data_IF_488427169862
#
_entry.id   IF_488427169862
#
_cell.length_a   1.000
_cell.length_b   1.000
_cell.length_c   1.000
_cell.angle_alpha   90.00
_cell.angle_beta   90.00
_cell.angle_gamma   90.00
#
_symmetry.space_group_name_H-M   'P 1'
#
loop_
_entity.id
_entity.type
_entity.pdbx_description
1 polymer ?
#
# COMPACT_ATOMS: atom_id res chain seq x y z
N UNK A 1 29.95 10.85 59.35
CA UNK A 1 29.19 12.40 58.87
C UNK A 1 30.02 11.49 57.58
N UNK A 2 29.75 11.02 56.50
CA UNK A 2 30.43 10.34 55.00
C UNK A 2 29.31 9.76 54.38
N UNK A 3 28.35 10.13 53.83
CA UNK A 3 27.38 9.18 53.34
C UNK A 3 26.46 9.89 52.11
N UNK A 4 26.45 10.84 51.68
CA UNK A 4 25.88 12.10 50.85
C UNK A 4 26.39 12.66 49.37
N UNK A 5 27.16 12.19 49.58
CA UNK A 5 27.91 12.59 47.93
C UNK A 5 27.98 11.84 46.94
N UNK A 6 27.50 10.46 47.13
CA UNK A 6 27.99 9.64 46.16
C UNK A 6 26.51 9.43 44.93
N UNK A 7 25.41 9.69 45.42
CA UNK A 7 24.42 10.33 44.73
C UNK A 7 24.08 11.23 43.83
N UNK A 8 25.16 12.28 43.62
CA UNK A 8 25.23 13.40 42.85
C UNK A 8 25.66 13.30 41.30
N UNK A 9 26.67 12.27 41.28
CA UNK A 9 27.25 11.31 40.40
C UNK A 9 26.98 11.09 39.31
N UNK A 10 25.10 10.23 39.67
CA UNK A 10 24.71 9.11 39.01
C UNK A 10 23.47 9.92 37.71
N UNK A 11 23.22 10.90 38.28
CA UNK A 11 22.00 11.78 37.39
C UNK A 11 22.95 12.60 36.56
N UNK A 12 24.47 12.72 36.23
CA UNK A 12 25.10 13.34 35.56
C UNK A 12 25.18 13.03 34.14
N UNK A 13 25.44 11.61 34.12
CA UNK A 13 25.47 10.63 33.01
C UNK A 13 24.13 10.37 32.34
N UNK A 14 22.87 10.60 32.40
CA UNK A 14 22.05 10.59 31.89
C UNK A 14 21.97 12.21 30.98
N UNK A 15 22.91 12.52 30.40
CA UNK A 15 22.46 13.36 28.85
C UNK A 15 22.48 12.40 27.98
N UNK A 16 20.96 11.93 27.92
CA UNK A 16 20.37 11.71 27.17
C UNK A 16 20.82 12.22 25.90
N UNK A 17 21.56 11.01 24.65
CA UNK A 17 21.84 11.68 23.57
C UNK A 17 20.49 11.25 23.04
N UNK A 18 19.45 12.59 23.03
CA UNK A 18 18.40 12.88 21.85
C UNK A 18 19.33 13.10 20.62
N UNK A 19 19.02 12.11 19.69
CA UNK A 19 19.40 12.13 18.34
C UNK A 19 18.86 13.18 17.34
N UNK A 20 19.96 13.90 17.09
CA UNK A 20 19.55 15.11 16.26
C UNK A 20 18.73 15.17 15.29
N UNK A 21 17.68 15.46 15.02
CA UNK A 21 16.89 15.54 14.08
C UNK A 21 17.50 16.43 13.03
N UNK A 22 17.35 15.34 11.51
CA UNK A 22 17.23 16.33 10.42
C UNK A 22 16.58 18.46 10.47
N UNK A 23 17.25 18.85 9.60
CA UNK A 23 16.59 19.89 9.52
C UNK A 23 15.18 19.59 8.47
N UNK A 24 14.50 20.52 9.03
CA UNK A 24 13.28 20.15 8.19
C UNK A 24 13.42 21.20 6.98
N UNK A 25 12.77 20.48 5.73
CA UNK A 25 12.64 21.08 4.56
C UNK A 25 11.81 22.36 4.36
N UNK A 26 12.43 23.44 3.75
CA UNK A 26 11.17 24.96 3.40
C UNK A 26 10.21 23.69 2.72
N UNK A 27 8.63 24.13 2.74
CA UNK A 27 7.42 23.78 1.92
C UNK A 27 8.07 24.37 0.18
N UNK A 28 7.16 23.18 -0.43
CA UNK A 28 7.49 23.92 -1.91
C UNK A 28 6.19 24.60 -2.23
N UNK A 29 6.64 25.75 -3.66
CA UNK A 29 6.09 26.68 -3.46
C UNK A 29 6.13 28.22 -3.35
N UNK A 30 7.13 27.85 -2.83
CA UNK A 30 7.51 29.25 -1.93
C UNK A 30 9.20 29.80 -3.25
N UNK A 31 9.36 31.17 -3.01
CA UNK A 31 10.00 31.85 -4.08
C UNK A 31 11.60 31.27 -3.52
N UNK A 32 12.02 30.55 -4.94
CA UNK A 32 13.45 29.73 -4.84
C UNK A 32 12.79 28.12 -4.63
N UNK A 33 12.18 27.74 -3.91
CA UNK A 33 11.70 25.72 -3.39
C UNK A 33 10.32 25.85 -4.53
N UNK A 34 10.21 24.67 -5.09
CA UNK A 34 8.64 24.69 -5.92
C UNK A 34 8.32 25.34 -6.70
N UNK A 35 8.50 26.34 -7.58
CA UNK A 35 8.00 26.93 -8.26
C UNK A 35 7.57 25.75 -9.41
N UNK A 36 6.47 26.64 -10.23
CA UNK A 36 5.48 25.80 -10.73
C UNK A 36 5.71 24.85 -12.09
N UNK A 37 5.57 23.71 -11.67
CA UNK A 37 6.49 22.42 -12.90
C UNK A 37 5.87 22.51 -14.14
N UNK A 38 5.18 23.47 -14.53
CA UNK A 38 4.82 23.58 -16.29
C UNK A 38 6.14 23.49 -17.06
N UNK A 39 6.04 22.51 -17.45
CA UNK A 39 7.07 21.77 -18.79
C UNK A 39 7.98 22.00 -18.38
N UNK A 40 8.50 21.21 -17.50
CA UNK A 40 9.59 20.11 -17.07
C UNK A 40 10.25 19.38 -18.36
N UNK A 41 10.88 20.30 -19.85
CA UNK A 41 11.36 19.85 -20.42
C UNK A 41 12.29 18.83 -20.78
N UNK A 42 12.72 17.76 -19.82
CA UNK A 42 13.55 16.61 -19.37
C UNK A 42 14.71 17.75 -18.06
N UNK A 43 14.27 18.83 -17.96
CA UNK A 43 15.42 18.98 -17.24
C UNK A 43 15.14 19.60 -15.92
N UNK A 44 15.76 19.07 -14.79
CA UNK A 44 15.44 18.95 -13.20
C UNK A 44 15.69 20.31 -12.75
N UNK A 45 14.68 20.90 -12.07
CA UNK A 45 14.34 22.26 -11.45
C UNK A 45 16.19 22.55 -10.02
N UNK A 46 16.33 23.25 -10.35
CA UNK A 46 17.05 23.45 -9.35
C UNK A 46 17.14 23.31 -7.62
N UNK A 47 15.94 23.10 -7.05
CA UNK A 47 15.60 23.07 -6.21
C UNK A 47 14.88 21.69 -5.77
N UNK A 48 14.96 20.49 -6.80
CA UNK A 48 14.93 19.37 -7.09
C UNK A 48 16.24 18.26 -7.39
N UNK A 49 15.93 16.95 -6.91
CA UNK A 49 16.82 16.27 -6.73
C UNK A 49 16.27 14.96 -7.25
N UNK A 50 17.03 14.37 -8.04
CA UNK A 50 16.27 12.86 -8.72
C UNK A 50 15.94 11.99 -7.54
N UNK A 51 14.53 11.46 -7.73
CA UNK A 51 14.32 10.37 -6.95
C UNK A 51 15.12 9.27 -6.74
N UNK A 52 15.34 8.71 -5.30
CA UNK A 52 16.42 8.03 -4.99
C UNK A 52 15.77 7.18 -3.67
N UNK A 53 15.85 5.62 -3.31
CA UNK A 53 14.78 4.92 -3.08
C UNK A 53 13.59 5.57 -2.53
N UNK A 54 12.74 5.67 -3.69
CA UNK A 54 11.89 5.72 -3.75
C UNK A 54 10.99 5.01 -4.81
N UNK A 55 9.44 4.44 -4.71
CA UNK A 55 8.53 4.01 -5.89
C UNK A 55 7.64 4.57 -5.49
N UNK A 56 7.05 4.81 -6.29
CA UNK A 56 5.55 5.01 -7.13
C UNK A 56 4.69 3.77 -7.60
N UNK A 57 3.84 3.44 -7.44
CA UNK A 57 3.38 1.84 -7.63
C UNK A 57 1.69 1.90 -7.95
N UNK A 58 0.85 1.90 -9.11
CA UNK A 58 1.05 1.69 -10.18
C UNK A 58 2.41 2.78 -10.42
N UNK A 59 2.75 2.97 -12.13
CA UNK A 59 3.72 4.27 -12.03
C UNK A 59 2.61 4.90 -12.79
N UNK A 60 1.67 4.31 -13.58
CA UNK A 60 0.41 4.34 -14.46
C UNK A 60 -0.67 4.41 -13.69
N UNK A 61 -1.98 5.15 -13.97
CA UNK A 61 -3.06 5.27 -13.28
C UNK A 61 -4.32 5.89 -13.95
N UNK A 62 -5.41 4.88 -13.59
CA UNK A 62 -6.69 5.89 -13.42
C UNK A 62 -6.96 6.98 -13.00
N UNK A 63 -8.21 7.52 -13.14
CA UNK A 63 -8.92 8.34 -12.21
C UNK A 63 -9.57 7.43 -11.31
N UNK A 64 -9.96 7.93 -9.99
CA UNK A 64 -10.18 6.98 -9.29
C UNK A 64 -9.34 5.78 -8.91
N UNK A 65 -8.65 5.40 -9.71
CA UNK A 65 -7.76 4.55 -8.38
C UNK A 65 -6.93 5.36 -7.43
N UNK A 66 -5.87 4.33 -6.97
CA UNK A 66 -5.23 5.01 -6.23
C UNK A 66 -3.45 4.75 -6.56
N UNK A 67 -2.46 5.44 -6.11
CA UNK A 67 -0.80 5.13 -6.44
C UNK A 67 -0.50 5.41 -4.77
N UNK A 68 0.60 3.88 -5.06
CA UNK A 68 1.35 4.04 -3.32
C UNK A 68 2.91 4.62 -3.93
N UNK A 69 3.14 5.37 -3.16
CA UNK A 69 4.52 5.92 -2.69
C UNK A 69 4.76 5.63 -1.48
N UNK A 70 6.26 4.56 -1.90
CA UNK A 70 7.21 4.05 -0.87
C UNK A 70 8.26 4.73 -0.61
N UNK A 71 8.93 4.62 0.47
CA UNK A 71 10.22 5.47 0.82
C UNK A 71 10.94 4.82 1.09
N UNK A 72 11.98 3.97 1.40
CA UNK A 72 13.12 3.53 2.19
C UNK A 72 14.56 3.43 2.49
N UNK A 73 15.02 3.21 2.94
CA UNK A 73 16.79 3.34 2.86
C UNK A 73 17.27 4.98 3.25
N UNK A 74 15.95 5.58 4.26
CA UNK A 74 16.32 6.40 5.15
C UNK A 74 16.76 7.10 6.15
N UNK A 75 17.37 7.32 6.87
CA UNK A 75 17.25 7.45 8.71
C UNK A 75 16.23 8.08 8.83
N UNK A 76 15.82 9.03 8.26
CA UNK A 76 14.68 9.89 8.58
C UNK A 76 13.92 10.26 7.41
N UNK A 77 12.62 10.78 7.14
CA UNK A 77 12.01 10.64 6.19
C UNK A 77 10.80 11.78 6.35
N UNK A 78 10.98 12.88 5.87
CA UNK A 78 9.76 14.31 6.63
C UNK A 78 8.51 13.63 6.41
N UNK A 79 7.90 13.25 7.51
CA UNK A 79 5.99 13.24 7.41
C UNK A 79 5.30 13.56 6.32
N UNK A 80 5.15 14.57 6.03
CA UNK A 80 4.64 15.72 4.72
C UNK A 80 5.81 15.42 3.60
N UNK A 81 4.69 14.91 2.76
CA UNK A 81 5.04 14.60 1.16
C UNK A 81 3.96 15.52 0.40
N UNK A 82 4.27 16.02 -0.79
CA UNK A 82 3.36 17.15 -1.50
C UNK A 82 3.29 16.62 -2.88
N UNK A 83 1.61 16.75 -3.39
CA UNK A 83 1.75 16.25 -5.59
C UNK A 83 1.16 17.44 -5.45
N UNK A 84 1.18 18.08 -6.79
CA UNK A 84 1.46 19.08 -7.73
C UNK A 84 -0.30 18.87 -8.06
N UNK A 85 -0.96 19.61 -7.24
CA UNK A 85 -2.26 19.75 -7.99
C UNK A 85 -2.32 20.75 -9.44
N UNK A 86 -3.08 19.75 -10.52
CA UNK A 86 -2.47 20.39 -11.79
C UNK A 86 -3.48 21.20 -12.35
N UNK A 87 -4.53 21.40 -11.17
CA UNK A 87 -6.33 22.65 -11.59
C UNK A 87 -6.12 23.23 -10.73
N UNK A 88 -5.09 23.46 -9.39
CA UNK A 88 -5.04 24.90 -8.69
C UNK A 88 -3.66 25.05 -8.85
N UNK A 89 -2.62 24.52 -9.64
CA UNK A 89 -1.52 24.85 -9.82
C UNK A 89 -0.47 25.12 -8.42
N UNK A 90 -0.86 24.48 -7.55
CA UNK A 90 -0.24 24.65 -6.36
C UNK A 90 0.27 23.22 -5.55
N UNK A 91 0.79 23.25 -4.81
CA UNK A 91 1.46 21.84 -4.29
C UNK A 91 0.75 21.80 -2.72
N UNK A 92 -0.23 20.33 -2.80
CA UNK A 92 -0.91 20.24 -1.68
C UNK A 92 -0.36 19.10 -0.93
N UNK A 93 -0.43 19.23 0.52
CA UNK A 93 0.57 18.37 1.56
C UNK A 93 -0.90 17.16 1.50
N UNK A 94 0.42 15.67 1.69
CA UNK A 94 -0.17 14.94 1.89
C UNK A 94 0.71 14.01 3.31
N UNK A 95 0.06 13.10 3.81
CA UNK A 95 0.99 12.58 5.05
C UNK A 95 1.30 11.03 5.07
N UNK A 96 2.53 10.70 5.39
CA UNK A 96 3.34 10.06 5.15
C UNK A 96 3.24 9.13 6.72
N UNK A 97 3.25 7.66 6.52
CA UNK A 97 2.93 6.82 7.20
C UNK A 97 3.88 5.98 7.86
N UNK A 98 4.25 5.70 9.14
CA UNK A 98 5.60 4.61 9.52
C UNK A 98 5.66 4.80 10.91
N UNK A 99 7.54 4.58 11.54
CA UNK A 99 7.28 4.82 12.47
C UNK A 99 7.82 6.69 13.06
N UNK A 100 6.72 6.88 13.80
CA UNK A 100 7.01 8.85 14.08
C UNK A 100 7.93 9.08 15.13
N UNK A 101 8.59 10.20 14.58
CA UNK A 101 9.68 10.76 15.56
C UNK A 101 9.35 11.83 15.11
N UNK A 102 8.31 12.53 15.90
CA UNK A 102 8.19 14.20 15.56
C UNK A 102 7.59 14.31 14.31
N UNK A 103 7.86 14.91 13.59
CA UNK A 103 7.63 15.37 12.00
C UNK A 103 8.45 14.50 11.11
N UNK A 104 8.96 13.44 11.89
CA UNK A 104 9.76 12.66 10.80
C UNK A 104 9.56 11.41 10.85
N UNK A 105 9.60 10.27 10.18
CA UNK A 105 8.93 8.92 9.96
C UNK A 105 10.66 8.35 9.84
N UNK A 106 10.77 7.49 11.25
CA UNK A 106 11.60 6.64 10.72
C UNK A 106 12.22 5.50 9.80
N UNK A 107 13.48 5.38 9.03
CA UNK A 107 13.69 4.19 8.56
C UNK A 107 12.54 4.11 6.62
N UNK A 108 11.14 4.11 7.03
CA UNK A 108 10.68 3.92 5.98
C UNK A 108 9.30 4.57 5.99
N UNK A 109 8.93 4.99 4.98
CA UNK A 109 7.59 5.55 5.15
C UNK A 109 6.83 5.43 4.00
N UNK A 110 5.47 5.38 3.98
CA UNK A 110 4.43 4.87 2.75
C UNK A 110 3.00 6.06 2.73
N UNK A 111 2.68 6.39 1.90
CA UNK A 111 1.46 6.82 1.53
C UNK A 111 0.56 6.87 0.67
N UNK A 112 -0.62 6.05 1.01
CA UNK A 112 -1.86 6.14 -0.58
C UNK A 112 -2.11 7.70 -1.20
N UNK A 113 -2.56 7.83 -2.31
CA UNK A 113 -2.83 9.16 -2.93
C UNK A 113 -3.98 8.50 -3.78
N UNK A 114 -5.18 9.30 -3.60
CA UNK A 114 -6.27 8.82 -4.51
C UNK A 114 -6.06 9.51 -5.93
N UNK A 115 -5.71 9.18 -6.92
CA UNK A 115 -6.33 9.73 -8.43
C UNK A 115 -7.14 10.38 -8.67
N UNK A 116 -7.56 11.53 -8.19
CA UNK A 116 -8.87 12.18 -8.69
C UNK A 116 -8.77 13.39 -9.58
N UNK A 117 -9.91 13.71 -10.57
CA UNK A 117 -10.06 14.41 -11.82
C UNK A 117 -9.85 15.82 -11.27
N UNK A 118 -10.10 16.11 -10.29
CA UNK A 118 -10.34 17.32 -9.13
C UNK A 118 -8.84 17.60 -8.92
N UNK A 119 -7.55 17.09 -9.25
CA UNK A 119 -6.50 17.30 -8.67
C UNK A 119 -5.17 17.15 -9.71
N UNK A 120 -5.30 15.99 -10.12
CA UNK A 120 -4.33 15.54 -11.05
C UNK A 120 -4.99 15.45 -12.88
N UNK A 121 -4.42 16.21 -13.95
CA UNK A 121 -4.35 16.10 -15.33
C UNK A 121 -3.94 14.42 -16.10
N UNK A 122 -4.16 14.46 -17.19
CA UNK A 122 -3.84 13.50 -18.15
C UNK A 122 -2.98 13.39 -18.35
N UNK A 123 -1.89 12.75 -18.69
CA UNK A 123 -0.24 12.42 -18.56
C UNK A 123 0.40 12.59 -17.41
N UNK A 124 1.68 13.31 -17.32
CA UNK A 124 2.62 13.22 -16.34
C UNK A 124 2.13 14.01 -15.04
N UNK A 125 2.45 13.81 -13.83
CA UNK A 125 2.07 14.07 -12.80
C UNK A 125 3.25 13.98 -11.78
N UNK A 126 3.27 14.55 -10.56
CA UNK A 126 4.69 15.01 -9.82
C UNK A 126 4.07 14.95 -8.62
N UNK A 127 5.15 14.06 -7.37
CA UNK A 127 5.03 14.17 -6.22
C UNK A 127 6.28 14.66 -5.72
N UNK A 128 6.42 15.29 -4.55
CA UNK A 128 7.80 15.39 -3.78
C UNK A 128 7.86 14.97 -2.85
N UNK A 129 9.07 14.43 -1.88
CA UNK A 129 9.45 13.96 -1.00
C UNK A 129 10.71 14.15 -0.14
N UNK A 130 10.85 13.91 1.13
CA UNK A 130 12.21 14.50 1.47
C UNK A 130 12.38 13.63 2.51
N UNK A 131 14.10 12.86 2.48
CA UNK A 131 14.87 12.33 2.98
C UNK A 131 16.34 11.82 3.26
N UNK A 132 16.74 11.81 4.51
CA UNK A 132 17.84 12.11 5.15
C UNK A 132 18.34 11.18 5.53
N UNK A 133 19.53 10.72 5.45
CA UNK A 133 20.63 9.75 5.60
C UNK A 133 21.74 10.32 6.49
N UNK A 134 22.33 10.16 7.58
CA UNK A 134 23.45 10.44 8.66
C UNK A 134 24.76 9.98 8.08
N UNK A 135 25.70 10.80 7.48
CA UNK A 135 27.16 10.26 6.62
C UNK A 135 28.37 11.24 7.52
N UNK A 136 28.83 10.65 8.66
CA UNK A 136 30.30 11.09 9.48
C UNK A 136 29.09 11.83 10.11
N UNK A 137 28.34 11.85 10.93
CA UNK A 137 27.64 12.82 12.28
C UNK A 137 26.57 13.95 11.05
N UNK A 138 27.02 13.88 9.92
CA UNK A 138 26.52 15.07 9.41
C UNK A 138 25.34 14.29 8.29
N UNK A 139 23.78 15.58 8.68
CA UNK A 139 22.66 15.17 7.46
C UNK A 139 23.23 14.94 5.94
N UNK A 140 22.75 14.61 4.93
CA UNK A 140 22.81 14.43 3.73
C UNK A 140 21.31 14.17 3.47
N UNK A 141 20.29 14.98 2.70
CA UNK A 141 19.23 15.53 2.71
C UNK A 141 19.51 15.99 1.37
N UNK A 142 19.95 15.11 0.55
CA UNK A 142 19.81 15.10 -1.10
C UNK A 142 20.04 16.92 -1.40
N UNK A 143 21.19 16.85 -0.74
CA UNK A 143 21.99 18.72 -0.88
C UNK A 143 21.10 19.70 -0.85
N UNK A 144 19.95 19.37 0.10
CA UNK A 144 18.76 19.84 0.37
C UNK A 144 17.74 20.26 -0.23
N UNK A 145 17.64 19.50 -1.24
CA UNK A 145 16.26 19.25 -2.25
C UNK A 145 15.47 18.45 -1.96
N UNK A 146 13.97 18.42 -2.26
CA UNK A 146 12.86 17.95 -2.38
C UNK A 146 13.10 16.84 -4.10
N UNK A 147 12.95 15.44 -3.25
CA UNK A 147 13.09 14.54 -4.12
C UNK A 147 11.76 14.28 -5.68
N UNK A 148 11.90 14.59 -6.61
CA UNK A 148 10.45 14.65 -7.58
C UNK A 148 10.49 13.00 -7.87
N UNK A 149 9.58 13.18 -7.62
CA UNK A 149 8.91 11.34 -8.10
C UNK A 149 8.06 11.74 -8.94
N UNK A 150 7.73 11.31 -10.53
CA UNK A 150 6.59 11.15 -11.68
C UNK A 150 5.97 9.91 -11.73
N UNK A 151 4.62 10.06 -11.83
CA UNK A 151 3.57 8.75 -12.23
C UNK A 151 2.68 9.43 -13.73
N UNK A 152 2.34 8.64 -14.08
CA UNK A 152 1.17 9.19 -14.97
C UNK A 152 -0.08 9.08 -14.83
N UNK A 153 -1.41 9.81 -15.00
CA UNK A 153 -2.65 9.36 -15.48
C UNK A 153 -3.03 9.11 -16.76
N UNK A 154 -3.76 8.35 -16.81
CA UNK A 154 -4.21 7.71 -18.38
C UNK A 154 -5.22 8.16 -18.78
N UNK A 155 -6.23 8.90 -17.92
CA UNK A 155 -7.83 9.24 -17.83
C UNK A 155 -8.51 8.63 -17.38
N UNK A 156 -10.04 8.19 -17.95
CA UNK A 156 -10.71 7.68 -17.12
C UNK A 156 -10.75 6.00 -18.20
N UNK A 157 -10.74 5.03 -17.36
CA UNK A 157 -10.36 3.60 -17.85
C UNK A 157 -11.68 3.06 -18.97
N UNK A 158 -11.05 3.51 -20.48
CA UNK A 158 -11.90 3.37 -21.48
C UNK A 158 -12.46 1.81 -22.39
N UNK A 159 -12.26 1.29 -21.31
CA UNK A 159 -12.85 -0.40 -21.19
C UNK A 159 -14.11 -1.10 -20.79
N UNK A 160 -15.39 -1.70 -21.12
CA UNK A 160 -16.45 -2.07 -20.51
C UNK A 160 -16.00 -2.93 -20.10
N UNK A 161 -15.08 -2.95 -18.28
CA UNK A 161 -15.47 -3.10 -17.44
C UNK A 161 -16.82 -2.31 -16.62
N UNK A 162 -17.69 -2.79 -16.21
CA UNK A 162 -18.68 -1.88 -15.87
C UNK A 162 -18.53 -0.74 -14.54
N UNK A 163 -17.92 0.25 -15.38
CA UNK A 163 -16.55 1.15 -14.43
C UNK A 163 -15.61 0.60 -13.87
N UNK A 164 -14.67 0.96 -13.64
CA UNK A 164 -13.98 1.12 -12.54
C UNK A 164 -14.60 1.62 -11.17
N UNK A 165 -15.85 1.12 -11.41
CA UNK A 165 -16.56 1.47 -9.98
C UNK A 165 -16.33 0.90 -8.48
N UNK A 166 -15.92 1.67 -7.87
CA UNK A 166 -15.11 1.87 -6.13
C UNK A 166 -14.78 0.15 -6.13
N UNK A 167 -13.52 -0.29 -7.11
CA UNK A 167 -12.43 -0.95 -6.87
C UNK A 167 -12.52 -0.77 -4.70
N UNK A 168 -12.50 0.12 -4.35
CA UNK A 168 -12.57 0.67 -2.79
C UNK A 168 -13.62 -0.09 -1.90
N UNK A 169 -14.36 -0.38 -2.52
CA UNK A 169 -15.73 -1.06 -2.48
C UNK A 169 -15.88 -2.45 -2.18
N UNK A 170 -14.36 -3.31 -3.01
CA UNK A 170 -14.25 -4.95 -2.74
C UNK A 170 -13.10 -5.32 -2.45
N UNK A 171 -12.38 -4.59 -2.59
CA UNK A 171 -10.51 -4.66 -1.77
C UNK A 171 -10.73 -3.39 -0.31
N UNK A 172 -9.73 -4.04 0.38
CA UNK A 172 -8.96 -3.00 1.02
C UNK A 172 -8.20 -2.37 0.75
N UNK A 173 -8.52 -0.63 0.01
CA UNK A 173 -7.61 -0.03 -0.62
C UNK A 173 -6.98 1.17 0.56
N UNK A 174 -6.42 0.65 2.27
CA UNK A 174 -5.84 1.30 3.25
C UNK A 174 -4.64 0.07 3.74
N UNK A 175 -3.74 1.37 4.34
CA UNK A 175 -2.54 0.37 4.64
C UNK A 175 -3.04 -1.23 6.25
N UNK A 176 -2.59 -2.15 6.16
CA UNK A 176 -3.02 -3.23 7.15
C UNK A 176 -1.48 -3.52 7.61
N UNK A 177 -1.50 -2.67 9.00
CA UNK A 177 -0.05 -2.28 9.89
C UNK A 177 0.37 -3.90 9.67
N UNK A 178 1.09 -4.77 9.38
CA UNK A 178 2.70 -3.81 8.72
C UNK A 178 2.48 -3.59 7.51
N UNK A 179 1.45 -4.23 6.84
CA UNK A 179 1.58 -3.89 5.76
C UNK A 179 1.27 -2.68 4.59
N UNK A 180 1.76 -2.17 3.66
CA UNK A 180 1.24 -1.07 2.41
C UNK A 180 0.74 -1.70 1.33
N UNK A 181 -0.38 -1.90 1.01
CA UNK A 181 -1.11 -1.50 -0.36
C UNK A 181 -0.24 -1.37 -1.54
N UNK A 182 0.18 -1.65 -2.41
CA UNK A 182 0.84 -1.58 -3.10
C UNK A 182 0.34 -0.96 -4.97
N UNK A 183 -1.06 -2.56 -5.10
CA UNK A 183 -1.23 -2.32 -6.30
C UNK A 183 -2.84 -2.40 -6.01
N UNK A 184 -3.96 -1.98 -6.79
CA UNK A 184 -5.34 -2.62 -6.87
C UNK A 184 -5.94 -2.72 -7.66
N UNK A 185 -6.70 -3.44 -8.51
CA UNK A 185 -7.47 -3.44 -9.82
C UNK A 185 -8.78 -4.20 -9.95
N UNK A 186 -9.02 -4.76 -11.11
CA UNK A 186 -10.10 -5.08 -11.63
C UNK A 186 -10.26 -5.72 -12.61
N UNK A 187 -10.56 -6.92 -12.96
CA UNK A 187 -10.66 -7.74 -14.37
C UNK A 187 -11.68 -8.69 -14.34
N UNK A 188 -12.13 -9.18 -15.37
CA UNK A 188 -13.17 -10.03 -15.66
C UNK A 188 -12.66 -11.44 -15.47
N UNK A 189 -12.88 -12.26 -14.93
CA UNK A 189 -11.84 -13.72 -14.68
C UNK A 189 -13.15 -14.84 -15.13
N UNK A 190 -12.91 -16.01 -15.68
CA UNK A 190 -13.87 -16.54 -15.63
C UNK A 190 -13.51 -18.17 -14.72
N UNK A 191 -14.29 -19.02 -14.02
CA UNK A 191 -13.84 -20.30 -13.21
C UNK A 191 -14.33 -21.15 -14.86
N UNK A 192 -13.80 -21.97 -15.50
CA UNK A 192 -13.73 -22.42 -16.67
C UNK A 192 -14.13 -24.11 -15.67
N UNK A 193 -15.22 -24.46 -16.18
CA UNK A 193 -15.61 -26.06 -15.81
C UNK A 193 -14.46 -27.16 -16.29
N UNK A 194 -14.81 -28.18 -15.26
CA UNK A 194 -14.33 -29.47 -15.17
C UNK A 194 -15.15 -30.67 -15.71
N UNK A 195 -16.64 -30.29 -15.99
CA UNK A 195 -18.11 -30.59 -15.54
C UNK A 195 -18.85 -30.76 -16.61
N UNK A 196 -18.81 -29.72 -17.61
CA UNK A 196 -19.56 -29.29 -18.67
C UNK A 196 -21.00 -28.63 -19.08
N UNK A 197 -20.98 -27.96 -17.61
CA UNK A 197 -21.80 -26.57 -17.82
C UNK A 197 -20.89 -25.48 -18.46
N UNK A 198 -21.84 -23.61 -18.88
CA UNK A 198 -21.40 -22.71 -19.05
C UNK A 198 -20.42 -22.30 -18.43
N UNK A 199 -19.72 -21.33 -18.74
CA UNK A 199 -18.42 -20.93 -18.06
C UNK A 199 -19.08 -19.62 -17.29
N UNK A 200 -18.43 -19.97 -15.59
CA UNK A 200 -18.90 -19.02 -14.69
C UNK A 200 -18.26 -18.10 -14.99
N UNK A 201 -18.60 -16.66 -15.53
CA UNK A 201 -18.44 -15.34 -15.60
C UNK A 201 -18.29 -14.46 -14.03
N UNK A 202 -16.64 -13.90 -13.63
CA UNK A 202 -16.98 -12.91 -12.46
C UNK A 202 -16.47 -11.76 -12.71
N UNK A 203 -16.50 -10.70 -11.86
CA UNK A 203 -14.99 -9.49 -11.75
C UNK A 203 -14.63 -10.16 -10.27
N UNK A 204 -13.26 -9.81 -10.80
CA UNK A 204 -11.91 -10.17 -10.03
C UNK A 204 -11.51 -9.18 -9.50
N UNK A 205 -11.43 -8.77 -8.22
CA UNK A 205 -10.76 -7.29 -7.79
C UNK A 205 -9.56 -7.82 -7.17
N UNK A 206 -8.57 -7.25 -7.36
CA UNK A 206 -7.07 -7.70 -6.98
C UNK A 206 -6.88 -6.38 -5.72
N UNK A 207 -6.29 -6.59 -4.78
CA UNK A 207 -5.45 -6.59 -3.90
C UNK A 207 -4.15 -6.60 -3.53
N UNK A 208 -2.93 -6.34 -3.75
CA UNK A 208 -1.37 -6.44 -3.57
C UNK A 208 -0.84 -5.87 -2.04
N UNK A 209 -0.35 -6.35 -0.84
CA UNK A 209 0.27 -6.34 -0.13
C UNK A 209 1.75 -6.12 0.19
N UNK A 210 2.36 -5.33 0.76
CA UNK A 210 3.59 -5.52 0.88
C UNK A 210 3.99 -5.24 2.80
N UNK A 211 4.71 -6.03 2.98
CA UNK A 211 5.34 -5.82 4.12
C UNK A 211 6.72 -5.25 4.37
N UNK A 212 7.35 -4.34 5.29
CA UNK A 212 8.80 -3.54 5.34
C UNK A 212 10.01 -4.62 4.71
N UNK A 213 9.92 -6.28 4.86
CA UNK A 213 10.65 -7.15 4.87
C UNK A 213 10.59 -8.01 3.33
N UNK A 214 9.66 -7.13 2.46
CA UNK A 214 9.22 -7.49 1.30
C UNK A 214 8.44 -8.81 1.44
N UNK A 215 7.94 -9.49 2.15
CA UNK A 215 6.78 -10.08 1.93
C UNK A 215 5.11 -9.72 1.02
N UNK A 216 5.24 -10.16 0.31
CA UNK A 216 4.29 -9.77 -0.44
C UNK A 216 2.92 -10.75 -0.20
N UNK A 217 1.88 -9.95 0.09
CA UNK A 217 0.04 -11.04 0.04
C UNK A 217 -0.63 -10.05 -1.04
N UNK A 218 -0.84 -11.72 -1.92
CA UNK A 218 -2.06 -10.91 -2.83
C UNK A 218 -3.32 -11.40 -2.57
N UNK A 219 -4.86 -10.38 -2.59
CA UNK A 219 -5.59 -11.11 -2.41
C UNK A 219 -6.61 -10.87 -3.32
N UNK A 220 -7.60 -11.61 -3.88
CA UNK A 220 -8.82 -11.55 -4.80
C UNK A 220 -9.84 -11.74 -4.11
N UNK A 221 -10.72 -10.76 -4.64
CA UNK A 221 -12.00 -10.66 -4.57
C UNK A 221 -12.87 -11.16 -5.69
N UNK A 222 -13.27 -12.66 -6.35
CA UNK A 222 -14.04 -12.71 -7.09
C UNK A 222 -15.70 -12.17 -6.56
N UNK A 223 -16.22 -11.67 -7.42
CA UNK A 223 -17.66 -11.25 -7.43
C UNK A 223 -18.59 -11.77 -8.07
N UNK A 224 -19.55 -12.84 -8.36
CA UNK A 224 -20.22 -13.21 -8.62
C UNK A 224 -21.95 -12.52 -9.13
N UNK A 225 -22.02 -13.30 -10.00
CA UNK A 225 -23.56 -13.09 -10.39
C UNK A 225 -24.21 -13.46 -9.58
N UNK A 226 -24.17 -14.65 -8.75
CA UNK A 226 -25.38 -15.05 -8.44
C UNK A 226 -24.58 -16.04 -6.85
N UNK A 227 -25.61 -16.27 -5.62
CA UNK A 227 -24.93 -17.02 -4.92
C UNK A 227 -24.86 -18.59 -5.33
N UNK A 228 -25.11 -19.42 -5.95
CA UNK A 228 -25.35 -20.35 -6.88
C UNK A 228 -24.21 -20.57 -7.47
N UNK A 229 -23.74 -19.72 -8.28
CA UNK A 229 -22.78 -19.36 -9.09
C UNK A 229 -21.76 -19.25 -7.97
N UNK A 230 -21.03 -19.10 -6.91
CA UNK A 230 -20.19 -19.59 -5.72
C UNK A 230 -20.15 -20.55 -5.28
N UNK A 231 -21.42 -21.61 -4.99
CA UNK A 231 -21.72 -22.86 -4.62
C UNK A 231 -21.03 -23.46 -5.83
N UNK A 232 -21.62 -23.84 -7.04
CA UNK A 232 -21.02 -24.31 -8.02
C UNK A 232 -19.61 -24.34 -8.14
N UNK A 233 -19.06 -23.14 -7.94
CA UNK A 233 -17.46 -22.91 -8.12
C UNK A 233 -16.94 -23.21 -7.03
N UNK A 234 -16.94 -23.00 -6.05
CA UNK A 234 -16.81 -24.16 -4.56
C UNK A 234 -16.77 -25.55 -4.84
N UNK A 235 -17.98 -26.05 -4.99
CA UNK A 235 -17.77 -27.79 -5.00
C UNK A 235 -16.66 -27.96 -6.22
N UNK A 236 -16.48 -27.35 -7.14
CA UNK A 236 -15.80 -27.47 -8.54
C UNK A 236 -14.51 -27.35 -8.38
N UNK A 237 -14.06 -26.27 -8.04
CA UNK A 237 -12.80 -26.23 -8.05
C UNK A 237 -11.91 -25.90 -6.27
N UNK A 238 -12.80 -25.46 -5.66
CA UNK A 238 -12.14 -25.72 -4.16
C UNK A 238 -12.88 -26.76 -3.06
N UNK A 239 -13.19 -28.05 -3.28
CA UNK A 239 -13.76 -28.88 -2.84
C UNK A 239 -12.55 -29.62 -1.81
N UNK A 240 -11.37 -29.85 -2.63
CA UNK A 240 -10.33 -30.78 -2.22
C UNK A 240 -9.71 -29.85 -0.82
N UNK A 241 -9.41 -28.15 -1.62
CA UNK A 241 -8.79 -27.26 -0.55
C UNK A 241 -9.38 -27.25 0.73
N UNK A 242 -10.81 -27.11 0.71
CA UNK A 242 -11.75 -27.07 1.84
C UNK A 242 -11.65 -27.86 2.92
N UNK A 243 -11.86 -29.29 1.99
CA UNK A 243 -11.75 -30.44 2.79
C UNK A 243 -10.74 -30.49 3.90
N UNK A 244 -9.20 -30.59 2.78
CA UNK A 244 -8.15 -30.80 3.50
C UNK A 244 -8.14 -28.69 4.38
N UNK A 245 -8.33 -28.06 4.05
CA UNK A 245 -8.09 -27.20 4.60
C UNK A 245 -8.57 -26.43 5.87
N UNK A 246 -9.74 -27.10 6.25
CA UNK A 246 -10.94 -26.46 7.11
C UNK A 246 -10.13 -26.03 8.32
N UNK A 247 -10.44 -24.40 9.00
CA UNK A 247 -10.38 -24.13 10.05
C UNK A 247 -11.16 -23.04 10.41
N UNK A 248 -11.29 -23.06 11.60
CA UNK A 248 -12.34 -22.09 12.36
C UNK A 248 -11.19 -21.17 12.87
N UNK A 249 -11.41 -20.06 12.47
CA UNK A 249 -10.44 -18.83 12.62
C UNK A 249 -11.32 -17.33 12.89
N UNK A 250 -11.13 -16.96 14.67
CA UNK A 250 -12.05 -15.79 15.18
C UNK A 250 -13.43 -16.43 15.11
N UNK A 251 -13.86 -17.46 14.83
CA UNK A 251 -15.27 -17.84 14.79
C UNK A 251 -15.53 -17.60 13.44
N UNK A 252 -15.00 -17.39 12.47
CA UNK A 252 -15.08 -17.94 11.00
C UNK A 252 -14.91 -19.48 10.38
N UNK A 253 -15.45 -20.07 9.76
CA UNK A 253 -14.66 -21.33 8.88
C UNK A 253 -14.07 -20.11 8.10
N UNK A 254 -12.94 -20.70 7.39
CA UNK A 254 -11.83 -20.48 6.64
C UNK A 254 -11.54 -22.04 6.01
N UNK A 255 -11.07 -21.82 4.94
CA UNK A 255 -9.75 -22.65 4.41
C UNK A 255 -8.46 -22.51 4.26
N UNK A 256 -7.19 -23.41 5.01
CA UNK A 256 -6.33 -23.18 4.85
C UNK A 256 -5.38 -23.76 4.22
N UNK A 257 -4.49 -23.73 3.26
CA UNK A 257 -3.90 -24.96 2.81
C UNK A 257 -2.24 -24.15 2.37
N UNK A 258 -1.74 -24.80 1.75
CA UNK A 258 0.02 -24.88 1.22
C UNK A 258 -0.05 -25.10 -0.36
N UNK A 259 -0.34 -24.63 -1.34
CA UNK A 259 -0.18 -24.53 -2.58
C UNK A 259 0.96 -24.82 -3.17
N UNK A 260 1.03 -25.48 -4.59
CA UNK A 260 2.22 -25.98 -5.23
C UNK A 260 3.59 -24.98 -4.93
N UNK A 261 3.23 -24.01 -4.89
CA UNK A 261 4.73 -23.22 -4.75
C UNK A 261 4.94 -22.72 -3.57
N UNK A 262 4.52 -23.72 -2.34
CA UNK A 262 4.91 -23.19 -1.12
C UNK A 262 4.51 -22.32 -0.66
N UNK A 263 3.27 -21.42 -1.57
CA UNK A 263 2.50 -20.05 -0.87
C UNK A 263 1.26 -20.96 0.14
N UNK A 264 1.29 -19.98 1.53
CA UNK A 264 -0.04 -20.24 2.06
C UNK A 264 -1.24 -19.62 1.71
N UNK A 265 -1.89 -19.86 1.63
CA UNK A 265 -3.55 -19.77 0.88
C UNK A 265 -4.38 -19.77 1.77
N UNK A 266 -5.30 -19.01 2.29
CA UNK A 266 -6.60 -18.89 2.99
C UNK A 266 -7.73 -18.05 1.93
N UNK A 267 -8.68 -18.72 1.94
CA UNK A 267 -9.81 -19.17 1.00
C UNK A 267 -11.17 -19.05 1.85
N UNK A 268 -12.48 -18.26 1.75
CA UNK A 268 -13.77 -18.50 1.74
C UNK A 268 -14.59 -17.61 1.46
N UNK A 269 -15.90 -18.24 1.56
CA UNK A 269 -17.06 -17.88 0.89
C UNK A 269 -17.73 -16.43 1.58
N UNK A 270 -18.74 -15.38 1.31
CA UNK A 270 -19.45 -14.35 1.84
C UNK A 270 -20.47 -14.52 1.13
N UNK A 271 -21.59 -14.50 1.05
CA UNK A 271 -22.28 -13.75 -0.34
C UNK A 271 -21.84 -13.99 -1.53
N UNK A 272 -22.10 -13.45 -1.98
CA UNK A 272 -21.82 -14.00 -3.68
C UNK A 272 -20.24 -13.92 -3.91
N UNK A 273 -19.80 -13.37 -3.03
CA UNK A 273 -18.04 -13.53 -2.93
C UNK A 273 -17.35 -14.24 -2.64
N UNK A 274 -16.37 -14.77 -3.36
CA UNK A 274 -15.19 -15.85 -2.49
C UNK A 274 -13.86 -14.94 -2.71
N UNK A 275 -13.43 -14.86 -1.20
CA UNK A 275 -12.13 -14.10 -0.86
C UNK A 275 -11.08 -15.37 -0.87
N UNK A 276 -10.01 -14.97 -1.89
CA UNK A 276 -8.77 -15.81 -1.82
C UNK A 276 -7.67 -14.92 -1.64
N UNK A 277 -6.56 -15.26 -0.76
CA UNK A 277 -6.06 -14.49 -0.02
C UNK A 277 -4.43 -15.45 -0.18
N UNK A 278 -3.40 -15.11 -0.76
CA UNK A 278 -2.20 -15.89 -0.91
C UNK A 278 -0.65 -15.28 -0.51
N UNK A 279 -0.20 -15.43 0.26
CA UNK A 279 1.30 -15.15 0.48
C UNK A 279 2.61 -16.01 -0.23
N UNK A 280 2.89 -15.63 -0.61
CA UNK A 280 4.57 -16.15 -1.38
C UNK A 280 5.50 -16.98 -0.41
N UNK A 281 5.19 -17.01 0.99
CA UNK A 281 5.75 -17.97 2.20
C UNK A 281 5.45 -18.87 2.62
N UNK A 282 5.65 -19.69 2.67
CA UNK A 282 5.07 -21.14 3.41
C UNK A 282 4.88 -21.17 5.01
N UNK A 283 5.42 -20.11 5.96
CA UNK A 283 5.32 -20.30 6.90
C UNK A 283 4.53 -19.46 7.82
N UNK A 284 3.86 -18.00 6.91
CA UNK A 284 3.11 -16.52 7.14
C UNK A 284 1.85 -16.29 6.46
N UNK A 285 0.73 -17.06 7.04
CA UNK A 285 -0.40 -16.85 6.94
C UNK A 285 -0.99 -15.57 7.30
N UNK A 286 -1.00 -14.59 6.52
CA UNK A 286 -0.33 -12.73 7.02
C UNK A 286 -2.22 -12.56 7.93
N UNK A 287 -2.12 -13.11 9.10
CA UNK A 287 -3.31 -12.94 9.89
C UNK A 287 -4.11 -11.51 9.92
N UNK A 288 -2.94 -10.68 9.72
CA UNK A 288 -3.64 -9.17 10.12
C UNK A 288 -4.79 -8.92 8.42
N UNK A 289 -3.88 -9.81 7.71
CA UNK A 289 -4.62 -9.36 6.49
C UNK A 289 -6.18 -10.19 5.92
N UNK A 290 -5.86 -11.66 6.77
CA UNK A 290 -7.08 -12.14 6.97
C UNK A 290 -8.10 -11.60 7.64
N UNK A 291 -7.74 -11.04 8.94
CA UNK A 291 -8.63 -10.46 9.89
C UNK A 291 -9.57 -9.31 9.11
N UNK A 292 -8.31 -8.62 8.67
CA UNK A 292 -9.21 -6.75 8.33
C UNK A 292 -10.56 -7.45 6.77
N UNK A 293 -9.97 -8.57 6.18
CA UNK A 293 -10.88 -8.85 5.17
C UNK A 293 -11.98 -9.95 5.76
N UNK A 294 -12.28 -10.56 6.81
CA UNK A 294 -12.78 -11.19 7.41
C UNK A 294 -13.97 -10.49 8.10
N UNK A 295 -13.41 -9.20 8.53
CA UNK A 295 -14.29 -8.16 9.30
C UNK A 295 -15.06 -7.10 7.79
N UNK A 296 -14.63 -7.17 6.86
CA UNK A 296 -15.41 -6.88 6.01
C UNK A 296 -16.25 -7.84 4.78
N UNK A 297 -15.83 -9.35 5.19
CA UNK A 297 -16.13 -10.32 4.59
C UNK A 297 -16.45 -11.42 5.34
N UNK A 298 -17.94 -11.61 6.23
CA UNK A 298 -17.82 -12.70 7.53
C UNK A 298 -17.97 -13.67 6.68
N UNK A 299 -17.01 -14.98 6.62
CA UNK A 299 -17.12 -16.14 6.39
C UNK A 299 -18.87 -16.81 6.38
N UNK A 300 -19.34 -16.86 5.67
CA UNK A 300 -20.49 -18.08 5.70
C UNK A 300 -20.18 -19.26 4.86
N UNK A 301 -18.68 -19.82 4.29
CA UNK A 301 -18.19 -21.13 4.41
C UNK A 301 -18.85 -22.15 4.79
N UNK A 302 -19.25 -23.02 4.22
CA UNK A 302 -20.02 -24.60 4.72
C UNK A 302 -18.85 -25.69 4.11
N UNK A 303 -19.09 -26.42 5.15
CA UNK A 303 -18.36 -27.79 4.91
C UNK A 303 -18.88 -28.60 3.81
N UNK A 304 -17.87 -28.92 2.65
CA UNK A 304 -18.29 -29.39 1.35
C UNK A 304 -17.94 -31.06 1.38
#
# INVERSE_FOLDING_TARGET
>A
MMKRFAILMLFALLVACSDELPPSPPPPGQVGVGAAIAGLAGAMPSWAAEARNTAITPSQAYYNDGVILSISNFDYIYSNGYFFNAKSRVWERFNLQGEMNKDWVKGQAVASIPVSPDKFAEGDNYLVVYGCTKVGGQWDCNNRRWMLVAFKVLGFAGGQIPESANIDQFVVNRGIPPFAVIKTGAEYDVFEETTGFDEIKVVRYDAQYREPNGLVVLVHVFDFASRQDVDDTVFAHFAEIIRQGWKVHQGHNVALFLGENDHRVATWTSGKEIIYVETFKAESASKEIIDEYLRKYPSDLKKV
#
